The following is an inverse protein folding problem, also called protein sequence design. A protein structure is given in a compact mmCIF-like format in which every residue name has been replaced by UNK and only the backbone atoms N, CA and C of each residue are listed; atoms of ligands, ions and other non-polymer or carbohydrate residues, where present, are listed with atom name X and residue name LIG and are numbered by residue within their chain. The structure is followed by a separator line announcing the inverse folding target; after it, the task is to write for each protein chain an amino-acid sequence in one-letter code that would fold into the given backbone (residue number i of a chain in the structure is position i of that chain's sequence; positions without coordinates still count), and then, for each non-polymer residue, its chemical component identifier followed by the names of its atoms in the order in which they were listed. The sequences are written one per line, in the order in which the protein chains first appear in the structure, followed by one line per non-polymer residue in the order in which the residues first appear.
data_IF_135477322468
#
_entry.id   IF_135477322468
#
_cell.length_a   1.000
_cell.length_b   1.000
_cell.length_c   1.000
_cell.angle_alpha   90.00
_cell.angle_beta   90.00
_cell.angle_gamma   90.00
#
_symmetry.space_group_name_H-M   'P 1'
#
loop_
_entity.id
_entity.type
_entity.pdbx_description
1 polymer ?
#
# COMPACT_ATOMS: atom_id res chain seq x y z
N UNK A 1 -58.13 -5.81 22.45
CA UNK A 1 -59.33 -6.03 21.51
C UNK A 1 -58.52 -6.44 20.62
N UNK A 2 -58.35 -7.90 20.31
CA UNK A 2 -58.91 -8.79 19.30
C UNK A 2 -57.77 -8.62 18.12
N UNK A 3 -56.92 -9.69 18.10
CA UNK A 3 -57.10 -11.57 17.85
C UNK A 3 -57.59 -11.62 16.35
N UNK A 4 -56.67 -12.99 16.20
CA UNK A 4 -56.86 -13.29 14.96
C UNK A 4 -55.44 -12.98 14.36
N UNK A 5 -54.83 -14.68 13.48
CA UNK A 5 -55.26 -16.10 13.67
C UNK A 5 -53.80 -16.66 12.68
N UNK A 6 -53.50 -17.97 13.69
CA UNK A 6 -52.87 -18.82 13.17
C UNK A 6 -52.83 -19.46 11.93
N UNK A 7 -52.26 -19.55 11.02
CA UNK A 7 -52.90 -20.58 10.13
C UNK A 7 -51.61 -21.80 9.60
N UNK A 8 -51.67 -22.60 9.55
CA UNK A 8 -50.67 -23.72 9.62
C UNK A 8 -50.85 -24.11 7.90
N UNK A 9 -49.92 -24.28 7.18
CA UNK A 9 -50.52 -25.44 6.16
C UNK A 9 -49.14 -26.28 5.90
N UNK A 10 -49.44 -27.52 6.27
CA UNK A 10 -49.49 -28.84 6.26
C UNK A 10 -48.50 -29.30 4.46
N UNK A 11 -47.55 -29.74 4.23
CA UNK A 11 -47.04 -30.89 3.62
C UNK A 11 -47.32 -31.16 2.39
N UNK A 12 -46.41 -31.51 1.75
CA UNK A 12 -46.69 -32.56 0.48
C UNK A 12 -45.14 -32.57 -0.06
N UNK A 13 -44.35 -33.50 -0.43
CA UNK A 13 -44.09 -35.60 -0.59
C UNK A 13 -43.31 -35.49 -1.20
N UNK A 14 -42.76 -36.78 -0.52
CA UNK A 14 -41.29 -37.67 -1.31
C UNK A 14 -42.42 -38.12 -2.59
N UNK A 15 -41.35 -37.96 -3.48
CA UNK A 15 -41.65 -39.01 -4.93
C UNK A 15 -39.56 -39.47 -4.87
N UNK A 16 -39.63 -40.57 -4.53
CA UNK A 16 -38.71 -41.37 -5.50
C UNK A 16 -38.88 -41.80 -6.88
N UNK A 17 -37.14 -41.39 -7.74
CA UNK A 17 -37.31 -41.90 -8.52
C UNK A 17 -35.69 -43.03 -8.10
N UNK A 18 -36.27 -44.14 -8.60
CA UNK A 18 -35.06 -44.98 -8.64
C UNK A 18 -34.61 -44.92 -10.13
N UNK A 19 -33.95 -45.73 -10.68
CA UNK A 19 -33.22 -46.47 -11.33
C UNK A 19 -33.17 -46.23 -12.87
N UNK A 20 -31.98 -45.69 -13.33
CA UNK A 20 -31.46 -46.62 -14.68
C UNK A 20 -29.87 -46.40 -14.97
N UNK A 21 -29.46 -47.32 -15.02
CA UNK A 21 -28.91 -48.01 -16.01
C UNK A 21 -27.49 -47.79 -15.98
N UNK A 22 -26.39 -49.06 -16.25
CA UNK A 22 -25.57 -49.20 -16.36
C UNK A 22 -25.20 -49.45 -17.83
N UNK A 23 -24.92 -48.25 -18.58
CA UNK A 23 -24.54 -48.52 -19.82
C UNK A 23 -22.61 -48.60 -20.21
N UNK A 24 -21.79 -49.81 -19.93
CA UNK A 24 -20.49 -49.91 -20.03
C UNK A 24 -20.67 -49.36 -21.59
N UNK A 25 -19.14 -47.66 -21.70
CA UNK A 25 -18.45 -47.47 -22.94
C UNK A 25 -17.06 -47.44 -22.85
N UNK A 26 -17.14 -48.69 -23.42
CA UNK A 26 -15.61 -49.22 -23.58
C UNK A 26 -14.82 -48.22 -24.54
N UNK A 27 -13.36 -47.81 -24.14
CA UNK A 27 -13.02 -47.49 -25.39
C UNK A 27 -12.54 -46.52 -26.21
N UNK A 28 -12.45 -45.21 -25.94
CA UNK A 28 -11.66 -44.74 -27.11
C UNK A 28 -10.43 -43.97 -26.53
N UNK A 29 -9.36 -44.16 -27.24
CA UNK A 29 -7.64 -44.37 -27.75
C UNK A 29 -7.03 -42.73 -27.03
N UNK A 30 -6.50 -43.34 -26.51
CA UNK A 30 -4.92 -42.28 -25.97
C UNK A 30 -4.65 -42.10 -27.49
N UNK A 31 -4.69 -40.72 -27.64
CA UNK A 31 -4.10 -39.12 -28.46
C UNK A 31 -4.78 -38.11 -27.78
N UNK A 32 -4.31 -37.63 -26.66
CA UNK A 32 -4.28 -36.69 -26.78
C UNK A 32 -2.58 -36.28 -26.30
N UNK A 33 -2.16 -35.57 -27.79
CA UNK A 33 -0.98 -34.58 -28.30
C UNK A 33 -0.86 -33.50 -27.62
N UNK A 34 0.20 -33.68 -26.53
CA UNK A 34 1.06 -32.41 -25.83
C UNK A 34 0.56 -31.38 -26.38
N UNK A 35 -0.18 -30.94 -25.73
CA UNK A 35 -0.45 -29.37 -25.30
C UNK A 35 0.72 -28.51 -24.46
N UNK A 36 1.47 -28.16 -25.53
CA UNK A 36 3.05 -27.65 -24.91
C UNK A 36 2.82 -26.91 -23.70
N UNK A 37 3.33 -26.73 -22.33
CA UNK A 37 3.26 -26.19 -21.46
C UNK A 37 2.71 -24.56 -21.65
N UNK A 38 1.90 -24.56 -20.91
CA UNK A 38 1.26 -22.69 -20.93
C UNK A 38 2.71 -22.84 -19.72
N UNK A 39 3.75 -22.34 -20.11
CA UNK A 39 4.63 -21.56 -19.35
C UNK A 39 3.31 -20.31 -19.00
N UNK A 40 2.79 -20.02 -18.04
CA UNK A 40 2.40 -19.23 -17.17
C UNK A 40 3.46 -18.46 -17.01
N UNK A 41 3.63 -17.56 -17.53
CA UNK A 41 3.86 -16.29 -17.53
C UNK A 41 3.42 -15.47 -16.40
N UNK A 42 3.85 -16.27 -15.00
CA UNK A 42 3.43 -15.18 -13.80
C UNK A 42 3.76 -13.96 -14.57
N UNK A 43 2.69 -13.00 -14.59
CA UNK A 43 3.45 -11.30 -14.69
C UNK A 43 3.14 -11.16 -13.61
N UNK A 44 4.58 -11.78 -12.73
CA UNK A 44 4.92 -10.63 -11.60
C UNK A 44 4.59 -9.22 -11.25
N UNK A 45 3.41 -8.51 -12.26
CA UNK A 45 2.68 -7.49 -12.25
C UNK A 45 3.19 -6.56 -10.72
N UNK A 46 4.22 -5.62 -10.67
CA UNK A 46 4.56 -4.60 -9.74
C UNK A 46 3.42 -4.46 -9.11
N UNK A 47 3.52 -5.03 -7.37
CA UNK A 47 2.51 -4.75 -6.93
C UNK A 47 2.62 -3.22 -6.53
N UNK A 48 1.09 -2.40 -6.33
CA UNK A 48 0.87 -0.80 -6.08
C UNK A 48 1.61 -0.90 -4.94
N UNK A 49 2.06 0.53 -4.91
CA UNK A 49 2.91 1.30 -3.50
C UNK A 49 4.14 0.44 -3.23
N UNK A 50 4.09 -0.52 -3.84
CA UNK A 50 5.44 -2.02 -3.35
C UNK A 50 6.83 -1.30 -3.88
N UNK A 51 7.77 -0.34 -3.41
CA UNK A 51 9.43 -0.06 -3.19
C UNK A 51 9.59 -1.41 -3.78
N UNK A 52 11.32 -1.47 -4.59
CA UNK A 52 12.08 -2.76 -4.51
C UNK A 52 12.59 -2.45 -3.27
N UNK A 53 13.29 -0.69 -2.74
CA UNK A 53 14.20 -1.08 -1.47
C UNK A 53 13.86 0.13 -0.85
N UNK A 54 13.46 0.29 0.47
CA UNK A 54 13.52 1.60 1.26
C UNK A 54 14.51 1.11 2.19
N UNK A 55 14.94 2.39 2.59
CA UNK A 55 15.94 2.47 4.07
C UNK A 55 15.79 3.84 5.04
N UNK A 56 15.96 3.36 6.16
CA UNK A 56 16.33 4.44 6.79
C UNK A 56 17.76 4.06 8.16
N UNK A 57 18.07 5.42 7.89
CA UNK A 57 19.85 5.20 8.78
C UNK A 57 19.92 6.61 9.73
N UNK A 58 19.98 6.33 11.32
CA UNK A 58 19.94 7.75 11.76
C UNK A 58 21.34 7.20 12.57
N UNK A 59 21.60 8.16 12.57
CA UNK A 59 22.97 8.24 13.42
C UNK A 59 22.76 9.50 14.65
N UNK A 60 23.38 9.13 15.91
CA UNK A 60 22.84 9.56 17.14
C UNK A 60 24.40 10.52 17.66
N UNK A 61 24.66 11.40 17.98
CA UNK A 61 25.87 11.59 18.21
C UNK A 61 25.60 13.01 19.32
N UNK A 62 25.88 12.59 20.46
CA UNK A 62 26.16 13.28 22.13
C UNK A 62 27.27 13.74 22.60
N UNK A 63 27.81 15.44 21.90
CA UNK A 63 28.42 16.47 22.01
C UNK A 63 29.03 15.76 23.80
N UNK A 64 28.12 16.31 24.52
CA UNK A 64 28.33 16.78 25.99
C UNK A 64 26.38 16.00 26.44
N UNK A 65 26.55 15.38 27.56
CA UNK A 65 25.20 14.83 28.62
C UNK A 65 24.08 15.47 28.35
N UNK A 66 24.30 17.10 28.12
CA UNK A 66 23.64 17.93 27.92
C UNK A 66 22.65 18.55 26.41
N UNK A 67 23.79 17.88 25.56
CA UNK A 67 23.99 18.37 23.90
C UNK A 67 23.61 17.20 23.22
N UNK A 68 22.90 17.35 21.97
CA UNK A 68 22.85 15.65 21.37
C UNK A 68 22.44 16.19 19.51
N UNK A 69 22.79 15.25 18.77
CA UNK A 69 22.64 15.20 17.12
C UNK A 69 21.67 15.23 16.61
N UNK A 70 21.05 14.27 15.95
CA UNK A 70 20.89 13.15 15.18
C UNK A 70 20.52 13.42 14.02
N UNK A 71 20.85 12.79 12.97
CA UNK A 71 20.54 13.04 11.75
C UNK A 71 20.11 11.51 11.01
N UNK A 72 18.78 11.85 10.47
CA UNK A 72 18.56 10.80 9.69
C UNK A 72 18.67 10.74 8.37
N UNK A 73 18.64 9.79 7.41
CA UNK A 73 19.00 9.46 5.86
C UNK A 73 17.60 8.55 5.69
N UNK A 74 16.93 9.07 4.85
CA UNK A 74 15.81 7.47 4.28
C UNK A 74 15.66 8.13 3.12
N UNK A 75 15.47 6.88 2.49
CA UNK A 75 15.45 6.65 1.05
C UNK A 75 14.57 5.23 0.57
N UNK A 76 13.82 5.79 -0.64
CA UNK A 76 12.57 5.02 -0.92
C UNK A 76 12.42 4.78 -2.85
N UNK A 77 12.78 3.72 -3.08
CA UNK A 77 12.81 3.25 -5.03
C UNK A 77 11.58 3.39 -5.22
N UNK A 78 11.90 4.01 -6.71
CA UNK A 78 10.52 4.60 -7.58
C UNK A 78 9.64 3.20 -6.90
N UNK A 79 7.95 2.88 -7.03
CA UNK A 79 7.16 2.23 -7.38
C UNK A 79 5.61 2.38 -7.78
N UNK A 80 5.26 1.47 -8.53
CA UNK A 80 3.99 2.05 -9.07
C UNK A 80 2.70 2.30 -8.66
N UNK A 81 2.02 3.17 -9.32
CA UNK A 81 0.88 3.72 -7.72
C UNK A 81 -0.37 2.89 -8.27
N UNK A 82 -0.79 1.81 -9.56
CA UNK A 82 -1.64 1.02 -10.41
C UNK A 82 -1.14 -0.67 -10.60
N UNK A 83 -1.65 -0.98 -10.24
CA UNK A 83 -1.02 -2.81 -10.54
C UNK A 83 -1.10 -2.98 -12.13
N UNK A 84 -2.48 -2.35 -12.72
CA UNK A 84 -2.73 -2.54 -14.03
C UNK A 84 -2.04 -1.49 -14.73
N UNK A 85 -0.76 -0.43 -14.54
CA UNK A 85 -0.78 0.22 -15.40
C UNK A 85 0.77 1.00 -14.80
N UNK A 86 2.06 0.07 -15.16
CA UNK A 86 3.46 0.56 -14.97
C UNK A 86 3.73 1.76 -15.60
N UNK A 87 3.12 2.52 -16.27
CA UNK A 87 3.21 3.89 -16.76
C UNK A 87 3.08 4.90 -15.71
N UNK A 88 2.26 5.22 -14.51
CA UNK A 88 1.63 5.30 -13.32
C UNK A 88 2.63 5.03 -11.88
N UNK A 89 3.75 5.67 -12.43
CA UNK A 89 5.47 5.72 -11.09
C UNK A 89 5.45 6.88 -10.63
N UNK A 90 6.08 6.39 -9.39
CA UNK A 90 6.91 7.63 -8.66
C UNK A 90 8.12 7.67 -8.71
N UNK A 91 8.90 8.83 -8.61
CA UNK A 91 10.54 8.56 -8.96
C UNK A 91 10.60 8.11 -7.61
N UNK A 92 12.51 7.71 -7.52
CA UNK A 92 12.89 7.25 -6.48
C UNK A 92 13.35 8.46 -5.49
N UNK A 93 13.60 8.42 -4.23
CA UNK A 93 13.64 9.95 -3.55
C UNK A 93 14.83 9.77 -2.73
N UNK A 94 15.26 10.22 -1.89
CA UNK A 94 16.20 10.16 -0.80
C UNK A 94 15.75 11.54 0.46
N UNK A 95 15.66 11.52 1.66
CA UNK A 95 15.35 12.45 2.92
C UNK A 95 16.73 12.56 3.41
N UNK A 96 16.88 14.01 3.97
CA UNK A 96 17.81 13.89 4.85
C UNK A 96 17.20 14.93 6.31
N UNK A 97 17.01 14.41 6.96
CA UNK A 97 16.68 14.83 8.42
C UNK A 97 17.97 15.49 9.77
N UNK A 98 17.96 16.49 10.39
CA UNK A 98 18.41 16.52 11.09
C UNK A 98 17.93 17.24 12.47
N UNK A 99 18.30 16.77 14.01
CA UNK A 99 17.76 17.23 14.81
C UNK A 99 18.90 17.66 16.24
N UNK A 100 18.80 18.71 16.81
CA UNK A 100 19.86 19.41 17.47
C UNK A 100 18.87 19.69 18.86
N UNK A 101 19.42 19.17 19.91
CA UNK A 101 18.95 19.34 21.28
C UNK A 101 20.15 19.84 22.17
N UNK A 102 19.60 20.89 23.07
CA UNK A 102 20.96 21.02 24.06
C UNK A 102 19.52 21.68 25.15
N UNK A 103 19.88 21.00 26.50
CA UNK A 103 19.53 21.42 27.96
C UNK A 103 20.31 22.01 28.66
N UNK A 104 19.47 23.06 29.35
CA UNK A 104 20.20 24.51 30.22
C UNK A 104 19.59 23.88 31.25
N UNK A 105 20.00 23.32 32.64
CA UNK A 105 19.50 23.33 33.43
C UNK A 105 17.62 22.60 33.03
N UNK A 106 16.47 23.78 33.29
CA UNK A 106 15.19 23.20 33.39
C UNK A 106 14.93 23.11 31.84
N UNK A 107 15.20 23.84 31.31
CA UNK A 107 15.28 25.04 29.68
C UNK A 107 15.35 23.33 28.59
N UNK A 108 15.06 22.83 27.82
CA UNK A 108 15.30 22.46 26.28
C UNK A 108 15.35 23.03 25.36
N UNK A 109 15.60 23.48 24.25
CA UNK A 109 15.80 23.80 23.49
C UNK A 109 15.95 22.80 22.04
N UNK A 110 15.29 22.87 21.23
CA UNK A 110 15.47 21.95 20.33
C UNK A 110 15.57 22.69 19.15
N UNK A 111 15.93 22.29 17.79
CA UNK A 111 15.99 22.46 16.59
C UNK A 111 16.02 21.69 15.55
N UNK A 112 15.45 21.91 14.30
CA UNK A 112 15.22 20.53 13.62
C UNK A 112 14.95 21.21 12.22
N UNK A 113 15.38 20.66 11.23
CA UNK A 113 15.31 20.57 9.93
C UNK A 113 14.76 19.24 9.06
N UNK A 114 13.67 18.68 8.47
CA UNK A 114 13.46 17.86 7.80
C UNK A 114 13.53 18.21 6.10
N UNK A 115 13.58 16.89 5.59
CA UNK A 115 13.96 17.08 4.27
C UNK A 115 14.56 18.33 3.51
N UNK A 116 15.66 18.58 4.30
CA UNK A 116 16.86 19.21 4.23
C UNK A 116 17.45 19.47 2.74
N UNK A 117 17.64 18.88 2.04
CA UNK A 117 17.83 18.56 0.35
C UNK A 117 16.50 19.37 -0.23
N UNK A 118 15.62 19.61 0.26
CA UNK A 118 14.05 20.25 -0.26
C UNK A 118 13.87 19.14 -1.66
N UNK A 119 13.88 17.76 -1.36
CA UNK A 119 13.45 16.95 -2.40
C UNK A 119 12.24 16.96 -2.53
N UNK A 120 11.46 17.26 -3.96
CA UNK A 120 10.16 17.34 -4.29
C UNK A 120 9.38 15.54 -4.58
N UNK A 121 8.88 14.93 -3.47
CA UNK A 121 8.45 13.55 -3.88
C UNK A 121 7.04 13.44 -3.38
N UNK A 122 6.40 12.34 -4.71
CA UNK A 122 5.30 11.79 -4.31
C UNK A 122 5.49 10.24 -3.27
N UNK A 123 4.17 10.49 -2.21
CA UNK A 123 4.37 9.48 -1.29
C UNK A 123 3.02 8.55 -2.09
N UNK A 124 2.07 9.48 -2.62
CA UNK A 124 1.13 8.48 -3.17
C UNK A 124 0.52 8.93 -4.40
N UNK A 125 -0.19 8.25 -5.14
CA UNK A 125 -1.07 8.57 -6.17
C UNK A 125 -2.02 7.67 -6.62
N UNK A 126 -3.15 8.33 -7.36
CA UNK A 126 -4.35 7.61 -7.61
C UNK A 126 -4.73 7.93 -8.55
N UNK A 127 -5.08 7.07 -9.84
CA UNK A 127 -6.04 7.26 -10.61
C UNK A 127 -7.40 7.18 -10.66
N UNK A 128 -8.07 8.78 -11.15
CA UNK A 128 -8.96 9.16 -11.14
C UNK A 128 -9.51 9.49 -12.73
N UNK A 129 -9.99 8.60 -13.33
CA UNK A 129 -10.96 9.24 -14.89
C UNK A 129 -11.96 10.13 -14.78
N UNK A 130 -12.70 10.92 -15.52
CA UNK A 130 -13.79 11.94 -15.56
C UNK A 130 -14.28 12.96 -15.35
N UNK A 131 -13.07 13.86 -15.05
CA UNK A 131 -12.95 15.06 -15.29
C UNK A 131 -13.32 15.65 -17.54
N UNK A 132 -14.41 16.62 -17.33
CA UNK A 132 -14.88 17.31 -18.52
C UNK A 132 -13.22 18.04 -19.15
N UNK A 133 -13.12 18.27 -20.19
CA UNK A 133 -13.77 17.64 -21.35
C UNK A 133 -13.66 16.03 -21.61
N UNK A 134 -12.49 15.69 -21.59
CA UNK A 134 -12.26 14.37 -21.81
C UNK A 134 -12.48 13.05 -21.64
N UNK A 135 -12.84 12.97 -20.42
CA UNK A 135 -13.36 11.82 -19.48
C UNK A 135 -11.84 10.89 -19.28
N UNK A 136 -10.76 11.47 -19.97
CA UNK A 136 -9.31 10.60 -19.44
C UNK A 136 -9.24 10.26 -18.00
N UNK A 137 -8.56 9.10 -18.22
CA UNK A 137 -7.70 9.05 -16.37
C UNK A 137 -6.53 9.71 -16.31
N UNK A 138 -6.61 10.05 -15.85
CA UNK A 138 -4.86 11.53 -14.98
C UNK A 138 -4.70 10.51 -13.81
N UNK A 139 -3.29 10.81 -14.02
CA UNK A 139 -2.70 10.56 -12.32
C UNK A 139 -2.49 11.50 -11.20
N UNK A 140 -3.26 11.93 -10.50
CA UNK A 140 -2.89 12.67 -9.28
C UNK A 140 -2.02 12.00 -8.06
N UNK A 141 -1.25 12.95 -7.94
CA UNK A 141 0.00 12.83 -7.01
C UNK A 141 -0.06 13.60 -5.91
N UNK A 142 0.22 12.76 -4.76
CA UNK A 142 0.35 13.57 -3.31
C UNK A 142 1.82 14.06 -2.96
N UNK A 143 2.22 14.38 -2.98
CA UNK A 143 3.58 14.87 -2.32
C UNK A 143 3.81 15.40 -0.78
N UNK A 144 5.37 14.73 -0.64
CA UNK A 144 5.46 14.84 0.62
C UNK A 144 5.43 16.05 1.43
N UNK A 145 5.84 16.77 2.66
CA UNK A 145 6.46 17.53 2.61
C UNK A 145 7.74 18.71 2.10
N UNK A 146 7.66 19.29 1.86
CA UNK A 146 8.68 20.63 1.33
C UNK A 146 9.37 20.13 2.66
N UNK A 147 10.93 21.00 2.12
CA UNK A 147 11.72 21.51 3.61
C UNK A 147 11.10 22.36 4.68
N UNK A 148 11.03 21.36 5.78
CA UNK A 148 11.03 22.14 7.03
C UNK A 148 11.72 22.52 7.89
N UNK A 149 11.93 23.93 8.20
CA UNK A 149 12.80 24.17 9.78
C UNK A 149 12.12 24.81 10.94
N UNK A 150 12.26 24.29 12.19
CA UNK A 150 11.44 24.86 13.57
C UNK A 150 12.57 24.49 14.29
N UNK A 151 11.80 25.01 15.48
CA UNK A 151 12.51 24.97 17.01
C UNK A 151 11.39 24.89 17.89
N UNK A 152 11.68 24.09 19.23
CA UNK A 152 10.85 23.41 20.27
C UNK A 152 11.47 24.35 21.30
N UNK A 153 10.82 25.39 22.17
CA UNK A 153 11.64 24.95 23.81
C UNK A 153 10.45 24.56 24.86
N UNK A 154 10.99 23.87 25.51
CA UNK A 154 10.39 23.24 26.79
C UNK A 154 10.98 23.86 27.81
N UNK A 155 10.18 23.58 28.98
CA UNK A 155 10.13 24.56 30.31
C UNK A 155 10.08 23.14 31.45
N UNK A 156 10.60 22.72 32.36
CA UNK A 156 10.47 21.60 33.39
C UNK A 156 10.46 22.38 34.48
N UNK A 157 9.12 22.19 34.97
CA UNK A 157 9.28 22.93 36.74
C UNK A 157 9.86 22.20 37.59
#
# INVERSE_FOLDING_TARGET
HDDHGDEDHDDHGDEDHDDHGDEDHDDHGDDHDDHGGHDGHAEHGQKAHAPNWNYSLTFNYNFTEDSSLMVEIAGKDAFIFDSQNDSYESDPYHLLNAYYSHSFNKLRLGVYAKNILDESYADRGFIFGLEPPNFQQELYKSFGPPREVGMSLTYSF
#
